data_IF_956138850616
#
_entry.id   IF_956138850616
#
_cell.length_a   1.000
_cell.length_b   1.000
_cell.length_c   1.000
_cell.angle_alpha   90.00
_cell.angle_beta   90.00
_cell.angle_gamma   90.00
#
_symmetry.space_group_name_H-M   'P 1'
#
loop_
_entity.id
_entity.type
_entity.pdbx_description
1 polymer ?
#
# COMPACT_ATOMS: atom_id res chain seq x y z
N UNK A 1 -56.96 -63.59 -21.97
CA UNK A 1 -57.49 -62.03 -21.48
C UNK A 1 -58.25 -62.44 -19.88
N UNK A 2 -58.05 -61.61 -19.24
CA UNK A 2 -58.71 -61.81 -17.75
C UNK A 2 -59.59 -60.59 -17.57
N UNK A 3 -60.66 -60.72 -16.67
CA UNK A 3 -61.31 -59.87 -15.88
C UNK A 3 -60.60 -59.12 -14.73
N UNK A 4 -60.48 -57.08 -14.74
CA UNK A 4 -60.24 -56.90 -13.82
C UNK A 4 -60.80 -56.79 -12.59
N UNK A 5 -60.33 -57.39 -11.20
CA UNK A 5 -60.46 -57.48 -10.09
C UNK A 5 -61.43 -56.27 -9.43
N UNK A 6 -61.10 -55.03 -9.91
CA UNK A 6 -61.12 -54.24 -9.02
C UNK A 6 -62.59 -53.76 -9.94
N UNK A 7 -62.43 -53.16 -11.28
CA UNK A 7 -63.35 -52.28 -12.24
C UNK A 7 -64.60 -53.82 -13.46
N UNK A 8 -64.17 -54.58 -12.88
CA UNK A 8 -64.60 -55.88 -14.02
C UNK A 8 -64.74 -56.01 -15.67
N UNK A 9 -63.78 -54.86 -15.99
CA UNK A 9 -63.41 -54.74 -17.10
C UNK A 9 -62.34 -55.94 -17.79
N UNK A 10 -62.99 -56.56 -19.32
CA UNK A 10 -61.82 -57.46 -19.63
C UNK A 10 -60.07 -56.80 -20.03
N UNK A 11 -59.49 -57.26 -19.70
CA UNK A 11 -58.05 -56.55 -20.06
C UNK A 11 -57.03 -57.85 -20.24
N UNK A 12 -56.24 -57.62 -20.69
CA UNK A 12 -54.96 -58.14 -21.46
C UNK A 12 -54.68 -59.33 -19.74
N UNK A 13 -53.97 -60.52 -20.19
CA UNK A 13 -52.99 -60.72 -19.23
C UNK A 13 -51.83 -60.33 -18.55
N UNK A 14 -50.87 -59.99 -19.85
CA UNK A 14 -49.35 -59.75 -19.70
C UNK A 14 -49.93 -58.26 -19.26
N UNK A 15 -50.81 -57.44 -19.19
CA UNK A 15 -50.99 -55.98 -18.74
C UNK A 15 -50.61 -55.93 -17.56
N UNK A 16 -49.57 -54.78 -17.15
CA UNK A 16 -49.31 -54.53 -15.43
C UNK A 16 -50.18 -53.79 -14.65
N UNK A 17 -50.98 -52.92 -15.72
CA UNK A 17 -51.90 -52.27 -15.01
C UNK A 17 -53.79 -52.31 -15.81
N UNK A 18 -54.92 -52.47 -15.14
CA UNK A 18 -55.48 -52.20 -15.87
C UNK A 18 -55.96 -50.86 -16.59
N UNK A 19 -56.21 -50.59 -17.97
CA UNK A 19 -56.38 -49.23 -18.20
C UNK A 19 -57.34 -48.60 -18.39
N UNK A 20 -58.45 -49.15 -18.08
CA UNK A 20 -60.11 -48.46 -17.61
C UNK A 20 -59.75 -47.58 -16.04
N UNK A 21 -59.27 -48.44 -15.23
CA UNK A 21 -59.17 -48.07 -13.79
C UNK A 21 -57.63 -47.84 -13.06
N UNK A 22 -56.77 -48.10 -13.87
CA UNK A 22 -55.25 -48.11 -13.25
C UNK A 22 -54.73 -49.28 -12.24
N UNK A 23 -55.81 -50.00 -11.83
CA UNK A 23 -56.15 -51.35 -10.63
C UNK A 23 -54.47 -52.50 -11.29
N UNK A 24 -53.64 -52.55 -10.27
CA UNK A 24 -52.56 -53.64 -10.72
C UNK A 24 -52.96 -54.82 -10.74
N UNK A 25 -52.52 -55.03 -12.20
CA UNK A 25 -52.58 -57.22 -12.54
C UNK A 25 -50.82 -57.58 -11.93
N UNK A 26 -51.14 -58.11 -11.34
CA UNK A 26 -50.02 -58.88 -10.58
C UNK A 26 -49.53 -60.02 -11.41
N UNK A 27 -50.26 -60.25 -12.24
CA UNK A 27 -49.77 -61.25 -13.42
C UNK A 27 -48.78 -60.61 -14.32
N UNK A 28 -49.35 -59.55 -14.74
CA UNK A 28 -49.04 -58.69 -15.63
C UNK A 28 -47.60 -57.83 -14.81
N UNK A 29 -47.70 -57.00 -13.64
CA UNK A 29 -46.46 -56.17 -12.83
C UNK A 29 -45.30 -57.85 -12.72
N UNK A 30 -45.37 -59.04 -12.75
CA UNK A 30 -44.66 -59.72 -11.56
C UNK A 30 -43.94 -60.56 -13.03
N UNK A 31 -44.64 -60.73 -14.48
CA UNK A 31 -44.69 -61.11 -15.85
C UNK A 31 -43.16 -59.55 -16.00
N UNK A 32 -43.51 -58.38 -16.20
CA UNK A 32 -42.63 -57.01 -16.47
C UNK A 32 -41.26 -57.31 -15.87
N UNK A 33 -41.20 -57.72 -14.06
CA UNK A 33 -41.15 -57.47 -13.11
C UNK A 33 -39.48 -58.38 -13.33
N UNK A 34 -39.98 -59.41 -13.75
CA UNK A 34 -38.83 -60.82 -14.21
C UNK A 34 -38.33 -60.28 -15.68
N UNK A 35 -39.02 -59.60 -15.97
CA UNK A 35 -38.28 -59.94 -17.88
C UNK A 35 -37.10 -58.15 -17.79
N UNK A 36 -36.94 -57.68 -17.04
CA UNK A 36 -36.46 -56.18 -16.02
C UNK A 36 -35.72 -56.37 -15.67
N UNK A 37 -35.65 -58.00 -14.55
CA UNK A 37 -34.31 -58.60 -13.84
C UNK A 37 -33.42 -59.18 -14.68
N UNK A 38 -34.14 -59.73 -16.07
CA UNK A 38 -33.27 -60.78 -17.10
C UNK A 38 -33.09 -59.61 -17.76
N UNK A 39 -33.17 -58.63 -18.12
CA UNK A 39 -32.30 -57.65 -19.12
C UNK A 39 -30.94 -56.58 -18.72
N UNK A 40 -31.68 -56.90 -17.29
CA UNK A 40 -30.72 -56.06 -16.00
C UNK A 40 -29.16 -56.87 -15.78
N UNK A 41 -29.37 -58.22 -16.11
CA UNK A 41 -28.25 -59.59 -15.90
C UNK A 41 -27.97 -59.55 -16.96
N UNK A 42 -28.20 -58.84 -17.94
CA UNK A 42 -27.41 -59.71 -19.58
C UNK A 42 -26.72 -57.82 -19.20
N UNK A 43 -27.27 -56.86 -18.66
CA UNK A 43 -26.51 -55.42 -19.12
C UNK A 43 -25.43 -55.69 -18.21
N UNK A 44 -25.63 -56.72 -16.70
CA UNK A 44 -24.25 -56.76 -16.29
C UNK A 44 -23.32 -57.54 -16.64
N UNK A 45 -23.58 -58.76 -17.87
CA UNK A 45 -22.16 -59.32 -18.11
C UNK A 45 -21.75 -58.35 -19.70
N UNK A 46 -21.93 -57.40 -20.23
CA UNK A 46 -21.34 -56.84 -20.96
C UNK A 46 -20.65 -55.63 -20.03
N UNK A 47 -20.92 -55.62 -19.35
CA UNK A 47 -19.40 -54.66 -18.07
C UNK A 47 -18.59 -55.33 -17.56
N UNK A 48 -18.91 -56.48 -17.26
CA UNK A 48 -17.82 -57.35 -16.68
C UNK A 48 -16.98 -58.06 -17.91
N UNK A 49 -16.60 -57.55 -19.12
CA UNK A 49 -16.18 -57.77 -20.22
C UNK A 49 -15.13 -56.67 -20.64
N UNK A 50 -15.14 -55.33 -19.91
CA UNK A 50 -14.15 -54.64 -20.17
C UNK A 50 -12.67 -54.80 -20.06
N UNK A 51 -11.44 -55.16 -21.12
CA UNK A 51 -10.34 -55.56 -20.35
C UNK A 51 -9.99 -54.34 -19.75
N UNK A 52 -9.32 -54.48 -18.82
CA UNK A 52 -8.62 -53.88 -17.28
C UNK A 52 -7.06 -53.56 -18.09
N UNK A 53 -6.63 -53.68 -19.10
CA UNK A 53 -5.69 -53.20 -20.11
C UNK A 53 -5.45 -51.95 -20.50
N UNK A 54 -6.79 -51.61 -21.51
CA UNK A 54 -6.99 -50.42 -22.11
C UNK A 54 -6.82 -49.17 -20.82
N UNK A 55 -7.93 -49.61 -19.68
CA UNK A 55 -8.13 -48.66 -18.39
C UNK A 55 -6.68 -48.25 -18.10
N UNK A 56 -5.76 -49.16 -18.05
CA UNK A 56 -4.39 -48.83 -17.60
C UNK A 56 -3.40 -48.20 -17.99
N UNK A 57 -3.63 -48.22 -19.73
CA UNK A 57 -2.67 -47.29 -20.68
C UNK A 57 -3.50 -45.72 -20.48
N UNK A 58 -4.93 -45.54 -20.38
CA UNK A 58 -5.19 -43.93 -20.44
C UNK A 58 -5.56 -43.38 -19.52
N UNK A 59 -5.25 -44.37 -17.78
CA UNK A 59 -5.22 -43.49 -16.51
C UNK A 59 -3.57 -43.38 -16.74
N UNK A 60 -2.47 -43.76 -17.05
CA UNK A 60 -1.25 -43.75 -16.94
C UNK A 60 -0.88 -42.37 -17.42
N UNK A 61 -1.39 -42.02 -18.48
CA UNK A 61 -1.14 -41.00 -19.56
C UNK A 61 -1.37 -39.71 -18.49
N UNK A 62 -2.99 -39.57 -18.30
CA UNK A 62 -3.43 -38.54 -17.63
C UNK A 62 -3.52 -37.95 -16.43
N UNK A 63 -2.31 -38.98 -15.60
CA UNK A 63 -2.42 -38.81 -14.49
C UNK A 63 -0.51 -37.88 -14.01
N UNK A 64 -0.12 -38.06 -15.24
CA UNK A 64 1.52 -37.24 -15.47
C UNK A 64 1.21 -36.13 -16.04
N UNK A 65 0.22 -35.84 -16.80
CA UNK A 65 -0.33 -34.61 -17.09
C UNK A 65 -0.66 -34.05 -16.35
N UNK A 66 -1.21 -34.09 -15.44
CA UNK A 66 -1.89 -33.38 -14.28
C UNK A 66 -1.73 -32.68 -13.30
N UNK A 67 -0.78 -34.24 -12.56
CA UNK A 67 0.13 -33.65 -11.69
C UNK A 67 1.11 -32.54 -11.40
N UNK A 68 1.96 -32.74 -12.91
CA UNK A 68 2.88 -31.52 -12.95
C UNK A 68 2.31 -30.39 -13.40
N UNK A 69 0.84 -30.49 -14.10
CA UNK A 69 0.45 -28.54 -14.43
C UNK A 69 0.20 -28.54 -12.79
N UNK A 70 -0.68 -29.29 -12.07
CA UNK A 70 -0.91 -28.74 -10.77
C UNK A 70 0.10 -28.82 -9.70
N UNK A 71 1.18 -29.16 -9.66
CA UNK A 71 2.62 -28.94 -9.27
C UNK A 71 3.15 -27.52 -9.49
N UNK A 72 3.35 -27.43 -11.35
CA UNK A 72 3.38 -25.54 -11.21
C UNK A 72 2.68 -24.93 -10.40
N UNK A 73 1.10 -25.03 -11.02
CA UNK A 73 0.23 -23.83 -10.68
C UNK A 73 0.56 -23.82 -8.85
N UNK A 74 0.71 -24.80 -8.02
CA UNK A 74 1.12 -24.48 -6.20
C UNK A 74 2.41 -23.69 -6.50
N UNK A 75 3.37 -24.38 -7.18
CA UNK A 75 4.94 -23.31 -6.87
C UNK A 75 4.84 -22.26 -7.39
N UNK A 76 3.95 -21.45 -8.49
CA UNK A 76 3.54 -20.64 -8.80
C UNK A 76 3.07 -19.38 -7.88
N UNK A 77 1.90 -20.07 -7.22
CA UNK A 77 1.46 -19.38 -6.39
C UNK A 77 2.12 -19.47 -4.73
N UNK A 78 3.59 -19.82 -4.72
CA UNK A 78 4.03 -20.06 -3.53
C UNK A 78 5.32 -19.32 -3.91
N UNK A 79 5.52 -18.97 -5.09
CA UNK A 79 6.31 -17.35 -5.52
C UNK A 79 5.60 -16.68 -5.64
N UNK A 80 4.36 -16.40 -5.70
CA UNK A 80 4.08 -15.27 -6.03
C UNK A 80 3.40 -14.59 -4.71
N UNK A 81 2.96 -15.91 -3.75
CA UNK A 81 2.73 -15.30 -2.13
C UNK A 81 4.37 -14.62 -0.92
N UNK A 82 5.39 -16.02 -1.75
CA UNK A 82 6.38 -15.00 -1.47
C UNK A 82 6.99 -13.98 -1.77
N UNK A 83 6.86 -13.86 -2.89
CA UNK A 83 7.11 -12.01 -3.78
C UNK A 83 6.05 -10.99 -3.27
N UNK A 84 5.09 -10.99 -2.91
CA UNK A 84 3.89 -10.68 -2.07
C UNK A 84 4.18 -10.44 -0.38
N UNK A 85 4.36 -10.99 -0.26
CA UNK A 85 5.16 -11.34 1.05
C UNK A 85 6.61 -10.47 1.32
N UNK A 86 7.42 -10.73 0.25
CA UNK A 86 8.63 -10.01 0.54
C UNK A 86 8.50 -8.61 0.36
N UNK A 87 7.43 -8.17 -0.85
CA UNK A 87 7.05 -6.87 -1.00
C UNK A 87 6.35 -6.12 -0.13
N UNK A 88 5.55 -6.69 0.74
CA UNK A 88 5.10 -6.19 2.00
C UNK A 88 5.78 -6.18 3.38
N UNK A 89 6.74 -6.90 3.31
CA UNK A 89 7.81 -7.28 4.70
C UNK A 89 8.83 -6.73 4.78
N UNK A 90 9.12 -6.40 2.94
CA UNK A 90 10.65 -5.89 2.92
C UNK A 90 11.32 -4.72 3.91
N UNK A 91 9.83 -3.82 3.77
CA UNK A 91 9.97 -2.34 4.15
C UNK A 91 10.39 -3.13 5.92
N UNK A 92 9.86 -3.68 6.42
CA UNK A 92 10.49 -4.13 8.12
C UNK A 92 11.05 -4.73 8.08
N UNK A 93 11.40 -5.55 7.59
CA UNK A 93 12.83 -6.11 7.28
C UNK A 93 14.15 -5.63 7.15
N UNK A 94 13.98 -4.52 6.34
CA UNK A 94 15.05 -3.41 5.69
C UNK A 94 15.18 -2.75 6.96
N UNK A 95 14.03 -2.24 7.55
CA UNK A 95 14.04 -1.59 8.93
C UNK A 95 14.73 -2.36 9.88
N UNK A 96 14.23 -3.12 10.18
CA UNK A 96 14.71 -4.22 11.39
C UNK A 96 16.71 -4.64 11.18
N UNK A 97 16.73 -4.73 10.15
CA UNK A 97 18.15 -5.14 9.16
C UNK A 97 18.86 -3.83 9.68
N UNK A 98 18.33 -2.24 9.29
CA UNK A 98 19.00 -1.01 9.87
C UNK A 98 19.16 -0.94 11.15
N UNK A 99 17.71 -0.77 11.54
CA UNK A 99 17.92 -0.69 13.30
C UNK A 99 18.82 -1.64 14.05
N UNK A 100 19.56 -3.18 13.40
CA UNK A 100 20.34 -3.89 13.57
C UNK A 100 21.65 -3.91 13.44
N UNK A 101 22.02 -2.66 12.68
CA UNK A 101 23.31 -2.47 11.66
C UNK A 101 24.14 -1.03 12.31
N UNK A 102 22.57 0.07 13.08
CA UNK A 102 23.31 1.04 13.57
C UNK A 102 22.83 1.09 14.97
N UNK A 103 22.72 -0.10 15.49
CA UNK A 103 22.04 -0.34 17.15
C UNK A 103 21.47 0.92 17.56
N UNK A 104 20.07 0.71 16.57
CA UNK A 104 19.49 2.14 17.20
C UNK A 104 17.93 1.11 17.48
N UNK A 105 16.88 1.27 18.54
CA UNK A 105 15.58 0.30 18.62
C UNK A 105 14.92 1.50 18.67
N UNK A 106 13.65 1.47 17.80
CA UNK A 106 12.30 2.19 18.42
C UNK A 106 11.75 1.93 19.99
N UNK A 107 11.68 3.32 20.75
CA UNK A 107 11.32 2.96 21.89
C UNK A 107 9.62 2.30 21.77
N UNK A 108 9.79 1.41 22.98
CA UNK A 108 8.51 0.79 23.71
C UNK A 108 7.59 1.84 23.87
N UNK A 109 5.97 1.77 23.88
CA UNK A 109 5.27 2.78 24.47
C UNK A 109 5.08 3.20 25.76
N UNK A 110 6.17 2.37 26.95
CA UNK A 110 6.17 3.29 27.90
C UNK A 110 7.44 3.67 27.88
N UNK A 111 8.13 3.67 27.06
CA UNK A 111 9.47 4.63 27.44
C UNK A 111 9.06 5.91 26.33
N UNK A 112 8.41 6.00 25.53
CA UNK A 112 7.66 6.74 24.71
C UNK A 112 7.24 7.83 25.53
N UNK A 113 6.51 7.49 26.67
CA UNK A 113 5.56 7.91 27.76
C UNK A 113 5.99 8.61 28.35
N UNK A 114 7.11 8.01 29.07
CA UNK A 114 8.03 8.51 29.87
C UNK A 114 8.48 9.94 29.42
N UNK A 115 9.48 9.07 28.07
CA UNK A 115 10.33 10.47 27.25
C UNK A 115 9.08 11.96 27.17
N UNK A 116 8.46 11.67 27.04
CA UNK A 116 7.38 12.65 26.31
C UNK A 116 6.96 13.76 27.45
N UNK A 117 6.48 13.13 28.60
CA UNK A 117 6.51 13.54 30.08
C UNK A 117 8.24 14.24 30.59
N UNK A 118 8.93 13.80 30.39
CA UNK A 118 10.29 14.78 30.63
C UNK A 118 10.97 16.00 29.69
N UNK A 119 10.04 15.76 28.52
CA UNK A 119 10.76 16.22 27.44
C UNK A 119 9.59 17.68 26.92
N UNK A 120 8.64 16.92 26.83
CA UNK A 120 7.69 17.93 26.15
C UNK A 120 7.19 19.24 26.99
N UNK A 121 7.42 19.24 28.15
CA UNK A 121 7.61 20.50 28.97
C UNK A 121 8.69 21.61 28.86
N UNK A 122 9.96 21.29 28.38
CA UNK A 122 10.88 22.02 27.48
C UNK A 122 10.69 22.49 26.65
N UNK A 123 9.82 21.60 25.39
CA UNK A 123 9.50 21.94 23.98
C UNK A 123 8.39 23.07 24.36
N UNK A 124 7.35 22.89 25.46
CA UNK A 124 6.42 24.24 25.30
C UNK A 124 7.16 24.94 26.12
N UNK A 125 8.63 24.54 26.90
CA UNK A 125 8.88 26.23 27.61
C UNK A 125 9.36 27.18 26.56
N UNK A 126 10.09 26.55 25.23
CA UNK A 126 11.27 27.35 24.74
C UNK A 126 10.19 27.94 23.28
N UNK A 127 9.15 27.10 23.06
CA UNK A 127 7.66 27.68 22.56
C UNK A 127 7.49 28.54 23.03
N UNK A 128 7.03 28.95 24.07
CA UNK A 128 6.51 30.00 24.82
C UNK A 128 7.40 31.24 24.80
N UNK A 129 9.14 30.87 25.00
CA UNK A 129 10.00 31.97 24.72
C UNK A 129 10.29 32.12 23.29
N UNK A 130 9.78 31.36 22.07
CA UNK A 130 9.91 32.01 20.62
C UNK A 130 11.74 31.27 20.29
N UNK A 131 11.94 29.92 21.20
CA UNK A 131 13.14 29.66 21.02
C UNK A 131 13.28 28.15 20.00
N UNK A 132 12.94 28.97 18.95
CA UNK A 132 12.34 27.94 17.62
C UNK A 132 14.09 27.11 17.44
N UNK A 133 14.97 27.57 17.29
CA UNK A 133 16.55 27.26 17.01
C UNK A 133 16.76 25.50 18.52
N UNK A 134 16.26 25.88 19.65
CA UNK A 134 16.49 25.07 20.59
C UNK A 134 15.40 23.87 20.72
N UNK A 135 14.54 24.37 19.88
CA UNK A 135 13.11 22.97 19.67
C UNK A 135 13.93 21.94 18.17
N UNK A 136 14.10 23.27 17.41
CA UNK A 136 14.56 22.23 16.00
C UNK A 136 16.57 21.54 15.88
N UNK A 137 17.28 22.06 17.20
CA UNK A 137 18.19 21.45 17.81
C UNK A 137 18.38 20.34 18.34
N UNK A 138 17.14 20.24 19.34
CA UNK A 138 16.89 19.06 19.97
C UNK A 138 15.69 18.17 19.30
N UNK A 139 15.00 18.41 18.13
CA UNK A 139 14.48 17.28 17.08
C UNK A 139 16.13 16.65 16.47
N UNK A 140 16.35 17.57 16.13
CA UNK A 140 17.72 16.90 15.16
C UNK A 140 18.72 15.61 15.61
N UNK A 141 18.25 16.15 17.56
CA UNK A 141 19.68 15.22 18.46
C UNK A 141 18.34 13.83 18.44
N UNK A 142 17.01 13.83 18.52
CA UNK A 142 16.43 12.82 18.59
C UNK A 142 16.98 12.40 17.02
N UNK A 143 16.53 12.55 15.90
CA UNK A 143 16.20 12.25 14.86
C UNK A 143 17.80 11.32 14.54
N UNK A 144 18.75 11.88 15.40
CA UNK A 144 20.03 11.23 14.90
C UNK A 144 19.85 9.84 15.90
N UNK A 145 19.18 9.73 16.44
CA UNK A 145 19.14 8.43 17.42
C UNK A 145 20.21 8.36 18.35
N UNK A 146 20.70 9.50 18.76
CA UNK A 146 22.14 9.34 19.56
C UNK A 146 22.15 8.91 21.19
N UNK A 147 21.32 7.98 21.52
CA UNK A 147 21.19 7.31 22.37
C UNK A 147 20.87 5.72 22.20
N UNK A 148 20.75 5.33 21.03
CA UNK A 148 20.41 3.90 20.52
C UNK A 148 19.02 3.57 20.65
N UNK A 149 17.92 4.85 20.97
CA UNK A 149 16.77 4.62 21.12
C UNK A 149 16.56 5.22 20.33
N UNK A 150 15.04 5.56 19.29
CA UNK A 150 14.24 6.75 18.47
C UNK A 150 13.42 6.53 19.35
N UNK A 151 13.12 7.83 19.57
CA UNK A 151 12.10 8.23 20.17
C UNK A 151 11.13 9.19 19.35
N UNK A 152 9.87 8.93 19.45
CA UNK A 152 9.19 10.34 18.22
C UNK A 152 8.64 11.52 18.93
N UNK A 153 8.90 12.78 18.57
CA UNK A 153 8.40 13.97 19.10
C UNK A 153 6.81 14.32 18.44
N UNK A 154 6.35 13.62 17.64
CA UNK A 154 5.60 14.08 16.68
C UNK A 154 3.93 14.10 17.54
N UNK A 155 4.03 13.65 18.64
CA UNK A 155 2.87 13.53 19.85
C UNK A 155 2.84 15.13 20.29
N UNK A 156 4.05 15.61 20.57
CA UNK A 156 4.41 17.17 20.47
C UNK A 156 2.94 17.94 20.14
N UNK A 157 2.05 18.71 21.21
CA UNK A 157 1.21 19.67 20.07
C UNK A 157 1.49 20.75 19.01
N UNK A 158 2.59 21.12 19.14
CA UNK A 158 3.03 22.19 18.09
C UNK A 158 4.07 21.44 17.39
N UNK A 159 4.19 20.25 16.90
CA UNK A 159 5.13 19.70 16.08
C UNK A 159 4.71 19.88 14.46
N UNK A 160 3.80 20.14 13.88
CA UNK A 160 3.33 20.66 13.06
C UNK A 160 3.95 21.89 12.47
N UNK A 161 4.61 22.95 13.28
CA UNK A 161 5.27 24.27 12.73
C UNK A 161 6.62 23.65 12.30
N UNK A 162 6.98 22.41 13.25
CA UNK A 162 8.70 21.97 12.40
C UNK A 162 8.95 22.08 11.18
N UNK A 163 8.58 21.24 10.07
CA UNK A 163 8.81 21.67 8.68
C UNK A 163 8.77 23.12 8.09
N UNK A 164 8.27 23.58 8.74
CA UNK A 164 8.26 25.12 8.13
C UNK A 164 9.48 25.96 8.78
N UNK A 165 9.31 25.80 10.04
CA UNK A 165 10.91 26.57 10.66
C UNK A 165 12.03 26.11 10.25
N UNK A 166 12.46 24.62 9.82
CA UNK A 166 13.81 24.33 9.31
C UNK A 166 13.92 24.57 8.13
N UNK A 167 12.99 24.60 7.32
CA UNK A 167 13.11 24.88 5.83
C UNK A 167 13.39 26.82 6.01
N UNK A 168 12.43 27.93 6.75
CA UNK A 168 13.23 28.59 6.95
C UNK A 168 14.54 28.98 7.48
N UNK A 169 14.80 28.13 8.53
CA UNK A 169 16.07 28.30 9.16
C UNK A 169 17.20 27.96 7.98
N UNK A 170 17.05 26.53 6.73
CA UNK A 170 17.77 26.39 5.77
C UNK A 170 17.98 27.53 4.99
N UNK A 171 16.72 28.30 4.14
CA UNK A 171 16.78 29.32 3.62
C UNK A 171 17.39 30.91 4.63
N UNK A 172 17.28 31.31 5.66
CA UNK A 172 17.98 31.86 5.65
C UNK A 172 19.41 31.60 6.05
N UNK A 173 19.49 30.25 6.12
CA UNK A 173 21.35 30.16 6.62
C UNK A 173 21.89 30.77 5.44
N UNK A 174 21.78 29.83 4.55
CA UNK A 174 22.05 30.76 2.89
C UNK A 174 21.81 31.95 2.51
N UNK A 175 20.84 32.16 2.70
CA UNK A 175 20.79 34.26 2.93
C UNK A 175 21.90 34.80 3.51
N UNK A 176 22.36 34.38 4.81
CA UNK A 176 23.64 35.03 5.49
C UNK A 176 24.78 34.61 4.64
N UNK A 177 25.02 33.31 4.16
CA UNK A 177 26.20 32.77 3.68
C UNK A 177 26.42 33.68 2.59
N UNK A 178 24.93 33.89 1.79
CA UNK A 178 25.43 35.18 0.29
C UNK A 178 25.69 36.14 0.35
N UNK A 179 25.12 36.59 1.55
CA UNK A 179 25.51 38.23 1.86
C UNK A 179 27.31 37.99 2.82
N UNK A 180 27.41 37.15 3.09
CA UNK A 180 29.44 37.37 3.21
C UNK A 180 29.98 37.19 2.27
N UNK A 181 29.21 37.32 0.92
CA UNK A 181 30.65 37.04 -0.27
C UNK A 181 30.39 36.03 -0.60
N UNK A 182 30.23 34.56 0.30
CA UNK A 182 31.03 33.41 0.15
C UNK A 182 29.72 32.35 -1.35
N UNK A 183 30.62 31.75 -2.11
CA UNK A 183 29.99 30.67 -2.96
C UNK A 183 29.84 29.31 -2.37
N UNK A 184 28.44 28.68 -2.53
CA UNK A 184 28.61 27.37 -2.35
C UNK A 184 27.78 26.78 -3.88
N UNK A 185 27.90 25.37 -3.27
CA UNK A 185 27.07 24.24 -4.32
C UNK A 185 25.60 24.62 -4.98
N UNK A 186 25.87 24.66 -6.72
CA UNK A 186 24.29 24.90 -7.04
C UNK A 186 23.37 24.01 -6.82
N UNK A 187 23.45 23.18 -5.89
CA UNK A 187 22.60 22.14 -4.93
C UNK A 187 22.15 22.62 -3.97
N UNK A 188 22.86 23.66 -3.59
CA UNK A 188 22.26 24.47 -2.13
C UNK A 188 21.03 24.83 -2.80
N UNK A 189 21.27 25.96 -3.75
CA UNK A 189 20.11 27.05 -4.46
C UNK A 189 19.00 26.38 -5.04
N UNK A 190 19.15 24.68 -5.45
CA UNK A 190 18.36 24.12 -6.20
C UNK A 190 17.76 23.48 -4.94
N UNK A 191 17.90 22.72 -3.44
CA UNK A 191 17.00 22.25 -2.11
C UNK A 191 16.03 23.70 -1.49
N UNK A 192 17.20 24.98 -1.49
CA UNK A 192 16.12 25.85 -0.73
C UNK A 192 15.57 26.63 -1.86
N UNK A 193 15.21 26.42 -3.14
CA UNK A 193 14.05 26.89 -3.96
C UNK A 193 12.91 26.51 -3.74
N UNK A 194 13.27 24.83 -3.82
CA UNK A 194 12.17 23.35 -4.09
C UNK A 194 11.54 23.60 -2.60
N UNK A 195 12.34 23.48 -1.43
CA UNK A 195 11.92 23.50 0.10
C UNK A 195 10.85 25.20 0.05
N UNK A 196 11.45 26.33 -0.66
CA UNK A 196 10.40 27.20 -0.27
C UNK A 196 9.45 27.74 -1.24
N UNK A 197 9.30 26.52 -1.98
CA UNK A 197 7.81 26.53 -2.88
C UNK A 197 7.09 26.01 -2.48
N UNK A 198 7.49 24.46 -2.10
CA UNK A 198 6.44 23.53 -0.95
C UNK A 198 6.19 23.98 0.17
N UNK A 199 6.55 24.99 0.66
CA UNK A 199 5.90 25.06 1.97
C UNK A 199 4.21 25.80 1.93
N UNK A 200 3.87 26.27 1.09
CA UNK A 200 2.20 26.59 1.02
C UNK A 200 1.83 25.23 0.54
N UNK A 201 2.28 24.12 -0.25
CA UNK A 201 1.52 23.01 -0.49
C UNK A 201 1.43 21.93 1.05
N UNK A 202 2.27 22.22 1.84
CA UNK A 202 2.80 21.25 2.86
C UNK A 202 1.89 21.94 3.97
N UNK A 203 1.37 22.99 4.34
CA UNK A 203 0.13 23.49 5.12
C UNK A 203 -1.05 22.15 4.77
N UNK A 204 -1.06 22.10 3.92
CA UNK A 204 -2.33 20.88 3.04
C UNK A 204 -1.90 19.53 4.61
N UNK A 205 -0.64 19.69 4.34
CA UNK A 205 -0.15 17.92 4.88
C UNK A 205 -0.15 18.12 6.78
N UNK A 206 0.38 19.56 7.02
CA UNK A 206 0.94 19.41 8.32
C UNK A 206 0.28 20.98 8.72
N UNK A 207 -1.09 20.60 9.12
CA UNK A 207 -2.34 21.74 9.78
C UNK A 207 -1.73 22.62 10.88
N UNK A 208 -1.77 23.13 11.06
CA UNK A 208 -1.13 24.38 12.67
C UNK A 208 -2.57 23.99 13.43
N UNK A 209 -2.40 24.10 14.98
CA UNK A 209 -3.21 23.71 15.99
C UNK A 209 -3.81 24.76 16.38
N UNK A 210 -3.19 26.06 16.51
CA UNK A 210 -4.00 27.28 16.99
C UNK A 210 -3.69 28.27 15.89
N UNK A 211 -3.84 29.64 16.07
CA UNK A 211 -3.95 30.67 15.64
C UNK A 211 -2.25 31.17 15.95
N UNK A 212 -1.82 30.85 16.95
CA UNK A 212 -0.26 31.52 17.29
C UNK A 212 0.93 30.92 16.05
N UNK A 213 -0.28 29.14 16.13
CA UNK A 213 1.08 28.45 15.07
C UNK A 213 0.76 28.57 13.81
N UNK A 214 -0.22 29.15 13.17
CA UNK A 214 -1.01 29.52 12.04
C UNK A 214 -0.24 31.15 11.37
N UNK A 215 0.19 32.10 12.51
CA UNK A 215 0.86 33.56 12.13
C UNK A 215 2.25 33.17 12.40
N UNK A 216 3.21 31.78 13.00
CA UNK A 216 4.47 31.85 13.01
C UNK A 216 4.68 31.49 11.73
N UNK A 217 3.63 30.10 10.86
CA UNK A 217 4.10 29.89 9.97
C UNK A 217 4.09 30.63 8.82
N UNK A 218 2.95 31.36 8.66
CA UNK A 218 2.80 32.42 7.77
C UNK A 218 3.92 33.17 7.70
N UNK A 219 4.06 33.77 8.91
CA UNK A 219 5.64 35.10 8.90
C UNK A 219 6.59 34.46 8.52
N UNK A 220 7.31 32.91 8.85
CA UNK A 220 7.85 32.20 7.97
C UNK A 220 8.13 32.05 6.24
N UNK A 221 6.78 31.59 6.04
CA UNK A 221 6.43 31.88 4.46
C UNK A 221 6.94 32.96 3.66
N UNK A 222 6.40 34.13 4.64
CA UNK A 222 6.83 35.35 4.01
C UNK A 222 8.32 35.67 3.63
N UNK A 223 8.73 35.79 4.96
CA UNK A 223 10.34 35.39 5.14
C UNK A 223 11.13 34.77 4.00
N UNK A 224 10.99 33.56 3.69
CA UNK A 224 11.25 32.79 2.96
C UNK A 224 11.29 32.89 1.49
N UNK A 225 9.28 33.30 1.11
CA UNK A 225 8.94 34.33 -0.35
C UNK A 225 10.13 35.68 -0.33
N UNK A 226 10.35 36.55 0.46
CA UNK A 226 11.30 37.29 0.37
C UNK A 226 12.59 37.01 -0.01
N UNK A 227 13.15 35.95 0.41
CA UNK A 227 15.08 35.42 0.11
C UNK A 227 14.57 34.95 -1.34
N UNK A 228 13.18 34.30 -1.47
CA UNK A 228 13.38 33.54 -2.83
C UNK A 228 13.37 35.25 -4.12
N UNK A 229 12.82 35.81 -3.60
CA UNK A 229 12.70 36.61 -4.61
C UNK A 229 14.14 37.88 -4.64
N UNK A 230 14.65 37.98 -3.60
CA UNK A 230 15.71 39.19 -3.52
C UNK A 230 17.19 37.64 -3.59
N UNK A 231 17.28 36.49 -4.08
CA UNK A 231 18.28 36.19 -4.23
C UNK A 231 18.40 35.41 -5.69
N UNK A 232 16.80 34.91 -6.27
CA UNK A 232 16.44 34.43 -7.45
C UNK A 232 16.33 35.30 -8.32
N UNK A 233 16.48 36.62 -8.28
CA UNK A 233 15.60 38.14 -8.39
C UNK A 233 14.16 37.24 -9.31
N UNK A 234 13.61 36.82 -9.03
CA UNK A 234 12.01 36.41 -9.15
C UNK A 234 11.64 37.18 -9.29
N UNK A 235 10.20 37.33 -9.95
CA UNK A 235 8.85 38.10 -9.89
C UNK A 235 7.74 37.30 -9.70
N UNK A 236 6.64 37.83 -8.37
CA UNK A 236 5.30 37.20 -7.92
C UNK A 236 5.30 36.30 -9.82
N UNK A 237 4.84 36.90 -10.77
CA UNK A 237 4.97 36.19 -11.84
C UNK A 237 5.77 34.83 -12.33
N UNK A 238 6.52 35.16 -12.40
CA UNK A 238 7.63 34.19 -12.89
C UNK A 238 7.68 33.27 -11.51
N UNK A 239 7.32 32.89 -9.91
CA UNK A 239 7.14 32.40 -9.05
C UNK A 239 5.78 31.46 -9.77
N UNK A 240 4.93 31.83 -9.61
CA UNK A 240 3.32 31.25 -10.23
C UNK A 240 3.30 30.62 -11.19
N UNK A 241 4.58 31.05 -12.26
CA UNK A 241 4.31 30.29 -13.46
C UNK A 241 5.65 28.92 -13.85
N UNK A 242 6.30 29.07 -12.53
CA UNK A 242 7.45 27.82 -12.26
C UNK A 242 6.43 27.00 -11.45
N UNK A 243 6.01 27.42 -10.08
CA UNK A 243 4.78 26.56 -9.65
C UNK A 243 4.30 25.93 -10.72
N UNK A 244 3.42 26.53 -11.34
CA UNK A 244 2.67 25.60 -12.26
C UNK A 244 2.82 25.00 -13.11
N UNK A 245 4.36 25.20 -13.51
CA UNK A 245 5.04 24.28 -14.40
C UNK A 245 5.73 22.78 -13.49
N UNK A 246 5.67 22.76 -12.48
CA UNK A 246 6.49 22.25 -11.95
C UNK A 246 5.16 21.32 -10.98
N UNK A 247 4.19 21.88 -11.04
CA UNK A 247 2.80 20.69 -9.84
C UNK A 247 2.33 19.76 -10.88
N UNK A 248 2.48 18.45 -9.56
CA UNK A 248 1.82 17.41 -9.80
C UNK A 248 1.58 16.52 -9.24
N UNK A 249 0.44 16.08 -9.26
CA UNK A 249 -0.36 15.12 -8.32
C UNK A 249 -0.54 15.99 -7.03
N UNK A 250 -0.73 17.29 -6.87
CA UNK A 250 -0.53 18.53 -5.77
C UNK A 250 0.72 18.58 -5.07
N UNK A 251 1.60 17.66 -5.69
CA UNK A 251 3.01 18.20 -5.23
C UNK A 251 3.73 19.35 -6.69
N UNK A 252 4.86 19.90 -5.65
CA UNK A 252 6.27 20.44 -6.62
C UNK A 252 6.86 19.08 -7.12
N UNK A 253 7.06 18.96 -8.80
CA UNK A 253 8.26 18.17 -9.35
C UNK A 253 9.83 18.74 -9.09
N UNK A 254 10.39 18.25 -8.11
CA UNK A 254 11.61 18.97 -7.77
C UNK A 254 12.71 19.00 -9.11
N UNK A 255 12.33 18.09 -10.24
CA UNK A 255 13.57 17.90 -11.23
C UNK A 255 12.96 19.27 -11.94
N UNK A 256 12.03 19.73 -11.82
CA UNK A 256 11.75 21.32 -12.48
C UNK A 256 12.25 22.20 -12.45
N UNK A 257 12.43 22.45 -10.92
CA UNK A 257 12.68 23.57 -9.94
C UNK A 257 14.05 23.16 -10.33
N UNK A 258 14.74 22.44 -9.81
CA UNK A 258 16.07 22.06 -10.22
C UNK A 258 16.84 22.49 -11.30
N UNK A 259 16.01 22.04 -12.20
CA UNK A 259 16.97 22.41 -13.83
C UNK A 259 16.13 24.26 -13.85
N UNK A 260 15.39 24.55 -13.82
CA UNK A 260 14.68 26.10 -13.69
C UNK A 260 16.47 26.72 -12.79
N UNK A 261 17.04 26.38 -11.78
CA UNK A 261 18.00 26.75 -10.92
C UNK A 261 19.00 26.70 -11.86
N UNK A 262 19.51 25.56 -12.61
CA UNK A 262 20.64 25.24 -13.23
C UNK A 262 20.72 25.79 -14.85
N UNK A 263 19.67 26.76 -15.29
CA UNK A 263 19.31 27.42 -16.49
C UNK A 263 19.46 29.08 -15.70
N UNK A 264 19.48 29.51 -15.15
CA UNK A 264 19.59 30.71 -14.30
C UNK A 264 20.70 30.80 -13.18
N UNK A 265 21.97 29.60 -13.51
CA UNK A 265 22.42 29.84 -12.39
C UNK A 265 23.17 31.35 -12.27
N UNK A 266 23.23 32.02 -13.40
CA UNK A 266 24.04 33.38 -13.75
C UNK A 266 23.24 34.31 -12.86
N UNK A 267 22.55 33.67 -12.02
CA UNK A 267 21.43 35.26 -10.83
C UNK A 267 22.33 34.52 -9.43
N UNK A 268 22.84 33.41 -9.41
CA UNK A 268 22.90 33.31 -7.87
C UNK A 268 24.45 32.79 -8.06
N UNK A 269 25.17 33.12 -6.51
CA UNK A 269 26.89 32.99 -6.36
C UNK A 269 27.08 31.93 -6.28
N UNK A 270 27.45 31.15 -7.28
CA UNK A 270 28.03 29.40 -7.15
C UNK A 270 29.11 29.45 -7.72
N UNK A 271 29.94 28.10 -6.95
CA UNK A 271 30.97 27.81 -7.52
C UNK A 271 30.75 26.72 -8.64
N UNK A 272 31.74 26.92 -9.39
CA UNK A 272 32.23 26.25 -10.66
C UNK A 272 32.39 24.54 -10.58
#
# INVERSE_FOLDING_TARGET
MITCRECGAPIEELAERCPYCGAINELGAEHKYMQDMYDLKDDLKEVGNIPSEEIKAEVKSNVHFTGKAVAVLLALILILAAVFLFLRYSGDIIYSVYNKMTDTRMADTREQMQWERENFPKLDAWYEEGDYDSILAFCNEIDAATGGISYSYTNWEHWNILPFYDTYQECMELKKYIQQGEETYLYEYQAALYDALTMNYDKELFHQVDDKDESLVDGWIEETMRFVKDTYQMSDSEIKDLEHQAEKDHFLDYKVIYKYVEEHKDRVPVTD
#
